data_IF_731631420492
#
_entry.id   IF_731631420492
#
_cell.length_a   1.000
_cell.length_b   1.000
_cell.length_c   1.000
_cell.angle_alpha   90.00
_cell.angle_beta   90.00
_cell.angle_gamma   90.00
#
_symmetry.space_group_name_H-M   'P 1'
#
loop_
_entity.id
_entity.type
_entity.pdbx_description
1 polymer ?
#
# COMPACT_ATOMS: atom_id res chain seq x y z
N UNK A 1 -60.96 1.26 1.75
CA UNK A 1 -60.31 0.06 2.51
C UNK A 1 -58.95 -0.02 2.13
N UNK A 2 -58.19 0.59 2.69
CA UNK A 2 -56.75 -0.11 2.83
C UNK A 2 -56.32 -0.78 2.73
N UNK A 3 -55.09 -1.14 1.96
CA UNK A 3 -54.24 -2.10 2.57
C UNK A 3 -52.88 -1.70 1.05
N UNK A 4 -51.77 -0.62 1.57
CA UNK A 4 -50.77 -0.86 1.24
C UNK A 4 -49.87 -1.56 1.52
N UNK A 5 -48.95 -2.35 1.30
CA UNK A 5 -48.08 -3.27 2.18
C UNK A 5 -46.71 -3.01 1.48
N UNK A 6 -45.84 -1.66 1.99
CA UNK A 6 -44.67 -1.19 2.54
C UNK A 6 -43.50 -2.48 2.68
N UNK A 7 -42.65 -2.52 1.89
CA UNK A 7 -41.20 -3.36 2.37
C UNK A 7 -40.26 -2.42 2.02
N UNK A 8 -39.40 -2.52 3.58
CA UNK A 8 -38.43 -0.99 4.06
C UNK A 8 -37.18 -2.12 5.06
N UNK A 9 -36.05 -1.74 4.54
CA UNK A 9 -35.09 -1.89 5.64
C UNK A 9 -34.62 -4.00 5.60
N UNK A 10 -33.47 -4.21 5.91
CA UNK A 10 -31.92 -3.57 5.45
C UNK A 10 -31.23 -5.33 5.37
N UNK A 11 -29.84 -4.19 4.80
CA UNK A 11 -28.60 -5.30 5.05
C UNK A 11 -27.30 -4.58 5.41
N UNK A 12 -27.35 -4.19 6.38
CA UNK A 12 -26.03 -3.62 6.64
C UNK A 12 -25.09 -5.24 6.04
N UNK A 13 -23.90 -4.51 5.46
CA UNK A 13 -22.86 -3.80 6.66
C UNK A 13 -21.88 -4.74 7.38
N UNK A 14 -21.10 -5.74 6.52
CA UNK A 14 -20.24 -6.12 7.34
C UNK A 14 -18.82 -6.15 5.90
N UNK A 15 -18.12 -4.70 6.53
CA UNK A 15 -16.57 -4.32 5.58
C UNK A 15 -15.88 -5.46 7.24
N UNK A 16 -15.41 -6.34 5.99
CA UNK A 16 -14.30 -7.60 7.23
C UNK A 16 -13.00 -6.56 6.90
N UNK A 17 -12.62 -5.77 7.81
CA UNK A 17 -11.22 -5.34 7.76
C UNK A 17 -10.36 -6.15 8.17
N UNK A 18 -9.68 -6.79 7.16
CA UNK A 18 -8.62 -7.80 6.84
C UNK A 18 -7.80 -7.08 7.41
N UNK A 19 -6.90 -7.28 8.94
CA UNK A 19 -5.67 -7.20 8.92
C UNK A 19 -4.71 -7.44 8.32
N UNK A 20 -4.32 -6.68 8.23
CA UNK A 20 -2.44 -6.22 7.10
C UNK A 20 -1.55 -7.17 8.15
N UNK A 21 -1.42 -8.36 7.95
CA UNK A 21 -0.42 -8.98 8.85
C UNK A 21 0.54 -8.69 7.44
N UNK A 22 1.90 -7.94 7.78
CA UNK A 22 3.21 -7.72 7.60
C UNK A 22 4.33 -9.31 7.61
N UNK A 23 4.02 -10.09 6.81
CA UNK A 23 5.34 -11.28 7.23
C UNK A 23 6.29 -10.51 6.65
N UNK A 24 6.86 -9.83 7.69
CA UNK A 24 8.36 -9.63 7.38
C UNK A 24 9.43 -10.77 7.87
N UNK A 25 10.07 -11.73 7.60
CA UNK A 25 11.29 -12.33 7.70
C UNK A 25 11.98 -13.39 6.46
N UNK A 26 12.78 -13.49 6.02
CA UNK A 26 14.61 -13.37 6.48
C UNK A 26 14.83 -13.24 5.14
N UNK A 27 16.18 -12.56 4.93
CA UNK A 27 17.64 -13.28 5.56
C UNK A 27 19.09 -12.46 5.10
N UNK A 28 19.46 -11.63 6.87
CA UNK A 28 20.61 -11.57 7.07
C UNK A 28 21.96 -12.28 6.42
N UNK A 29 22.59 -12.07 5.26
CA UNK A 29 24.20 -12.51 5.20
C UNK A 29 25.11 -11.37 5.39
N UNK A 30 25.68 -11.27 6.53
CA UNK A 30 26.77 -10.62 6.63
C UNK A 30 28.18 -11.12 6.72
N UNK A 31 28.57 -10.86 5.38
CA UNK A 31 30.16 -10.85 5.00
C UNK A 31 30.91 -9.77 5.66
N UNK A 32 31.76 -10.35 6.99
CA UNK A 32 32.66 -9.44 7.37
C UNK A 32 33.86 -9.17 6.56
N UNK A 33 33.95 -7.79 6.30
CA UNK A 33 35.33 -7.35 6.01
C UNK A 33 36.03 -6.10 6.35
N UNK A 34 37.29 -6.14 7.02
CA UNK A 34 37.38 -4.49 7.98
C UNK A 34 38.10 -3.59 7.13
N UNK A 35 37.48 -2.50 7.63
CA UNK A 35 37.59 -0.85 7.63
C UNK A 35 39.41 -0.63 7.06
N UNK A 36 39.19 0.47 5.82
CA UNK A 36 39.98 1.58 5.82
C UNK A 36 39.20 2.99 5.74
N UNK A 37 39.88 3.73 6.90
CA UNK A 37 39.49 5.08 7.06
C UNK A 37 40.08 6.24 6.11
N UNK A 38 39.28 7.02 5.61
CA UNK A 38 39.29 8.12 5.25
C UNK A 38 38.18 9.18 5.36
N UNK A 39 38.75 10.13 6.13
CA UNK A 39 37.86 11.54 6.71
C UNK A 39 37.70 12.42 5.77
N UNK A 40 36.54 12.63 5.17
CA UNK A 40 36.64 14.14 4.31
C UNK A 40 35.60 14.25 4.64
N UNK A 41 35.74 15.80 5.28
CA UNK A 41 35.17 16.57 6.17
C UNK A 41 34.08 17.83 4.90
N UNK A 42 33.34 17.11 4.82
CA UNK A 42 32.14 18.00 3.83
C UNK A 42 31.29 18.11 4.77
N UNK A 43 30.32 19.29 5.65
CA UNK A 43 29.34 18.85 6.30
C UNK A 43 28.05 18.76 5.36
N UNK A 44 27.60 17.28 5.80
CA UNK A 44 26.29 17.36 4.86
C UNK A 44 25.42 17.95 5.60
N UNK A 45 24.43 18.43 5.15
CA UNK A 45 22.92 18.94 5.07
C UNK A 45 22.35 18.25 5.19
N UNK A 46 22.25 18.13 6.58
CA UNK A 46 21.37 17.37 7.77
C UNK A 46 20.08 17.73 7.49
N UNK A 47 18.92 18.24 6.25
CA UNK A 47 18.00 17.87 6.19
C UNK A 47 16.94 16.41 5.80
N UNK A 48 17.40 15.77 7.03
CA UNK A 48 17.14 14.42 6.43
C UNK A 48 15.69 13.92 7.07
N UNK A 49 15.02 14.31 5.78
CA UNK A 49 13.63 13.77 6.29
C UNK A 49 13.15 12.37 6.75
N UNK A 50 12.31 12.13 7.62
CA UNK A 50 12.19 10.71 8.21
C UNK A 50 11.29 9.80 7.58
N UNK A 51 11.22 9.93 6.15
CA UNK A 51 10.35 9.76 5.18
C UNK A 51 10.98 8.83 4.13
N UNK A 52 12.21 8.68 3.45
CA UNK A 52 13.36 8.61 3.23
C UNK A 52 13.38 6.75 3.42
N UNK A 53 12.96 6.12 4.28
CA UNK A 53 13.16 4.62 4.40
C UNK A 53 11.91 3.97 4.06
N UNK A 54 10.89 4.52 3.40
CA UNK A 54 10.04 3.83 3.22
C UNK A 54 10.04 3.38 1.84
N UNK A 55 9.77 2.09 1.72
CA UNK A 55 9.63 1.82 -0.02
C UNK A 55 8.30 2.02 -0.67
N UNK A 56 8.75 2.92 -1.82
CA UNK A 56 7.66 3.82 -2.50
C UNK A 56 6.11 2.96 -2.67
N UNK A 57 6.37 1.14 -2.89
CA UNK A 57 5.19 0.60 -2.89
C UNK A 57 4.17 0.70 -1.83
N UNK A 58 4.62 0.53 -1.01
CA UNK A 58 4.33 1.00 0.29
C UNK A 58 3.75 2.08 0.64
N UNK A 59 4.37 3.13 0.46
CA UNK A 59 4.07 4.76 0.78
C UNK A 59 2.56 4.78 -0.15
N UNK A 60 3.19 4.65 -1.32
CA UNK A 60 1.49 4.73 -2.51
C UNK A 60 0.46 3.52 -2.38
N UNK A 61 1.18 2.56 -1.86
CA UNK A 61 -0.27 1.55 -1.74
C UNK A 61 -0.66 1.96 -0.43
N UNK A 62 -0.33 2.63 0.53
CA UNK A 62 -1.10 3.06 1.73
C UNK A 62 -1.70 4.83 1.08
N UNK A 63 -1.25 5.08 0.70
CA UNK A 63 -2.17 6.33 0.33
C UNK A 63 -3.19 6.18 -0.76
N UNK A 64 -3.19 5.05 -1.95
CA UNK A 64 -4.53 4.90 -2.65
C UNK A 64 -5.62 4.82 -1.50
N UNK A 65 -4.89 3.46 -1.17
CA UNK A 65 -5.94 2.52 -0.20
C UNK A 65 -6.97 3.90 0.80
N UNK A 66 -6.31 5.01 1.38
CA UNK A 66 -6.50 5.89 2.29
C UNK A 66 -7.58 6.49 1.56
N UNK A 67 -7.35 7.42 0.60
CA UNK A 67 -7.86 8.11 -0.47
C UNK A 67 -8.96 7.68 -0.82
N UNK A 68 -9.02 6.47 -1.33
CA UNK A 68 -10.45 5.66 -1.91
C UNK A 68 -11.13 5.07 -0.36
N UNK A 69 -10.96 4.39 0.63
CA UNK A 69 -11.49 4.62 1.60
C UNK A 69 -12.16 5.77 2.63
N UNK A 70 -11.56 6.27 2.88
CA UNK A 70 -12.31 7.75 3.47
C UNK A 70 -12.36 8.94 2.45
N UNK A 71 -12.72 8.52 1.09
CA UNK A 71 -12.99 9.90 0.28
C UNK A 71 -12.87 11.01 0.42
N UNK A 72 -11.23 11.12 1.25
CA UNK A 72 -10.82 12.50 1.24
C UNK A 72 -10.18 13.14 0.56
N UNK A 73 -10.24 12.83 -1.03
CA UNK A 73 -9.69 13.94 -1.98
C UNK A 73 -10.03 15.53 -1.66
N UNK A 74 -11.03 15.67 -0.90
CA UNK A 74 -11.21 17.22 -1.15
C UNK A 74 -9.84 17.71 0.05
N UNK A 75 -9.51 16.86 0.80
CA UNK A 75 -8.31 17.02 1.63
C UNK A 75 -7.06 17.44 1.03
N UNK A 76 -6.90 16.87 0.13
CA UNK A 76 -5.85 16.47 -0.87
C UNK A 76 -5.73 18.12 -1.37
N UNK A 77 -7.11 18.07 -2.10
CA UNK A 77 -7.39 19.26 -3.00
C UNK A 77 -7.39 20.68 -2.26
N UNK A 78 -7.34 20.75 -0.96
CA UNK A 78 -7.07 22.03 0.13
C UNK A 78 -5.85 22.31 0.28
N UNK A 79 -5.17 20.94 0.50
CA UNK A 79 -3.85 21.28 1.06
C UNK A 79 -2.75 21.43 0.11
N UNK A 80 -2.65 20.78 -1.13
CA UNK A 80 -2.22 20.32 -1.92
C UNK A 80 -1.99 21.49 -3.27
N UNK A 81 -3.18 22.51 -3.08
CA UNK A 81 -3.59 23.37 -4.18
C UNK A 81 -4.02 22.49 -5.23
N UNK A 82 -4.43 21.52 -5.21
CA UNK A 82 -5.03 21.11 -6.71
C UNK A 82 -6.27 21.73 -7.31
N UNK A 83 -5.80 21.82 -8.74
CA UNK A 83 -7.60 22.36 -9.41
C UNK A 83 -8.51 21.01 -8.91
N UNK A 84 -9.91 21.67 -9.49
CA UNK A 84 -11.05 20.80 -9.51
C UNK A 84 -10.90 19.70 -10.48
N UNK A 85 -9.81 19.67 -11.73
CA UNK A 85 -10.44 18.70 -12.73
C UNK A 85 -8.99 17.92 -11.76
N UNK A 86 -7.60 17.94 -11.40
CA UNK A 86 -6.75 17.46 -10.77
C UNK A 86 -7.20 17.20 -9.79
N UNK A 87 -7.86 17.46 -9.10
CA UNK A 87 -8.69 16.28 -7.99
C UNK A 87 -9.21 15.27 -8.34
N UNK A 88 -10.08 15.61 -9.71
CA UNK A 88 -11.11 14.57 -9.94
C UNK A 88 -10.09 13.15 -10.75
N UNK A 89 -8.99 14.02 -11.40
CA UNK A 89 -7.88 12.99 -11.60
C UNK A 89 -7.59 12.12 -10.69
N UNK A 90 -6.97 12.72 -9.28
CA UNK A 90 -6.77 12.04 -8.57
C UNK A 90 -7.33 10.83 -7.70
N UNK A 91 -8.53 11.34 -7.55
CA UNK A 91 -10.05 10.64 -7.18
C UNK A 91 -10.15 9.08 -8.36
N UNK A 92 -9.83 9.34 -9.29
CA UNK A 92 -9.93 8.56 -10.80
C UNK A 92 -9.05 7.00 -10.38
N UNK A 93 -7.60 7.66 -10.68
CA UNK A 93 -6.13 6.92 -10.31
C UNK A 93 -6.56 6.50 -9.37
N UNK A 94 -6.91 6.95 -8.23
CA UNK A 94 -7.13 6.00 -7.15
C UNK A 94 -8.26 4.96 -7.36
N UNK A 95 -8.83 5.36 -7.51
CA UNK A 95 -9.93 4.20 -7.55
C UNK A 95 -9.53 2.70 -8.39
N UNK A 96 -8.64 3.46 -9.38
CA UNK A 96 -8.11 2.03 -10.65
C UNK A 96 -7.10 1.45 -10.05
N UNK A 97 -6.58 2.25 -9.24
CA UNK A 97 -5.56 1.54 -8.20
C UNK A 97 -5.94 0.61 -7.54
N UNK A 98 -7.25 0.66 -6.71
CA UNK A 98 -7.74 0.53 -5.78
C UNK A 98 -8.04 -0.86 -6.30
N UNK A 99 -9.03 -0.98 -7.54
CA UNK A 99 -10.00 -1.77 -8.22
C UNK A 99 -8.57 -3.38 -8.57
N UNK A 100 -7.67 -2.49 -8.84
CA UNK A 100 -6.33 -3.80 -9.50
C UNK A 100 -5.68 -4.69 -8.42
N UNK A 101 -5.30 -3.41 -7.49
CA UNK A 101 -5.07 -4.20 -6.08
C UNK A 101 -6.18 -5.67 -5.67
N UNK A 102 -7.15 -4.73 -5.63
CA UNK A 102 -8.50 -5.87 -5.15
C UNK A 102 -8.21 -7.02 -5.93
N UNK A 103 -8.49 -6.79 -7.14
CA UNK A 103 -8.38 -7.79 -8.03
C UNK A 103 -7.09 -9.17 -8.07
N UNK A 104 -5.74 -8.66 -7.83
CA UNK A 104 -4.72 -8.80 -7.44
C UNK A 104 -4.81 -9.85 -6.03
N UNK A 105 -5.22 -9.25 -4.78
CA UNK A 105 -5.04 -9.89 -3.74
C UNK A 105 -6.65 -10.79 -3.60
N UNK A 106 -7.58 -11.11 -4.55
CA UNK A 106 -7.87 -11.52 -4.83
C UNK A 106 -7.61 -13.38 -5.59
N UNK A 107 -6.51 -13.11 -6.01
CA UNK A 107 -6.00 -14.28 -6.97
C UNK A 107 -4.80 -14.39 -5.57
N UNK A 108 -3.89 -13.84 -4.58
CA UNK A 108 -3.50 -14.17 -3.46
C UNK A 108 -4.32 -14.66 -2.59
N UNK A 109 -5.45 -14.61 -2.53
CA UNK A 109 -5.98 -15.00 -1.18
C UNK A 109 -6.59 -16.71 -1.62
N UNK A 110 -6.89 -17.27 -3.18
CA UNK A 110 -7.08 -17.97 -3.35
C UNK A 110 -5.70 -19.07 -3.34
N UNK A 111 -4.38 -18.82 -3.87
CA UNK A 111 -3.19 -19.48 -2.93
C UNK A 111 -2.85 -19.19 -1.72
N UNK A 112 -3.43 -18.82 -0.74
CA UNK A 112 -3.05 -18.45 0.37
C UNK A 112 -4.05 -19.63 0.87
N UNK A 113 -5.53 -19.71 0.35
CA UNK A 113 -6.90 -20.86 0.91
C UNK A 113 -6.57 -22.11 0.58
N UNK A 114 -5.59 -22.47 -0.82
CA UNK A 114 -5.56 -23.95 -0.99
C UNK A 114 -4.61 -23.87 -0.36
N UNK A 115 -3.19 -23.29 -0.09
CA UNK A 115 -2.31 -23.59 1.27
C UNK A 115 -2.65 -24.40 2.26
N UNK A 116 -3.35 -23.20 3.06
CA UNK A 116 -3.70 -23.56 4.00
C UNK A 116 -4.86 -24.84 4.30
N UNK A 117 -5.49 -25.38 3.01
CA UNK A 117 -5.76 -26.47 2.98
C UNK A 117 -5.20 -27.68 2.90
N UNK A 118 -3.35 -27.67 2.25
CA UNK A 118 -3.14 -28.78 2.16
C UNK A 118 -1.86 -28.69 3.60
N UNK A 119 -1.65 -27.37 4.08
CA UNK A 119 -1.32 -27.34 5.65
C UNK A 119 -2.05 -28.45 7.15
N UNK A 120 -3.53 -28.48 6.88
CA UNK A 120 -4.54 -28.76 7.44
C UNK A 120 -3.81 -30.35 7.33
N UNK A 121 -3.69 -31.24 6.03
CA UNK A 121 -3.54 -32.39 5.63
C UNK A 121 -2.09 -32.97 6.17
N UNK A 122 -0.76 -32.05 6.52
CA UNK A 122 0.24 -32.55 6.83
C UNK A 122 0.70 -33.31 7.88
N UNK A 123 1.62 -33.87 8.59
CA UNK A 123 1.97 -34.73 9.64
C UNK A 123 2.94 -33.55 10.31
N UNK A 124 2.78 -33.22 11.28
CA UNK A 124 3.33 -32.02 12.73
C UNK A 124 5.04 -32.76 11.93
N UNK A 125 5.38 -31.46 12.22
CA UNK A 125 7.24 -31.47 12.10
C UNK A 125 7.53 -31.67 10.65
N UNK A 126 6.90 -31.76 9.60
CA UNK A 126 7.46 -31.42 8.45
C UNK A 126 7.61 -29.98 8.46
N UNK A 127 8.69 -29.31 7.35
CA UNK A 127 9.33 -27.97 7.04
C UNK A 127 7.77 -27.55 6.37
N UNK A 128 7.98 -26.32 6.82
CA UNK A 128 6.58 -25.19 6.08
C UNK A 128 7.27 -24.73 4.90
N UNK A 129 7.32 -24.91 3.59
CA UNK A 129 8.36 -23.87 2.63
C UNK A 129 6.35 -23.30 1.73
N UNK A 130 6.80 -22.17 1.95
CA UNK A 130 5.79 -21.11 0.96
C UNK A 130 5.83 -21.05 -0.21
N UNK A 131 4.58 -20.91 -0.47
CA UNK A 131 3.94 -21.07 -2.13
C UNK A 131 4.79 -20.23 -3.18
N UNK A 132 5.82 -20.31 -3.80
CA UNK A 132 6.38 -19.54 -4.40
C UNK A 132 5.87 -18.44 -5.71
N UNK A 133 4.51 -19.15 -5.99
CA UNK A 133 3.23 -18.09 -6.35
C UNK A 133 2.78 -16.73 -5.66
N UNK A 134 3.17 -16.67 -4.06
CA UNK A 134 2.88 -16.15 -3.64
C UNK A 134 3.67 -14.65 -3.68
N UNK A 135 5.21 -14.83 -3.65
CA UNK A 135 6.20 -13.68 -3.96
C UNK A 135 5.61 -13.16 -5.10
N UNK A 136 5.29 -13.89 -6.65
CA UNK A 136 5.60 -13.37 -7.88
C UNK A 136 3.87 -12.11 -7.62
N UNK A 137 2.85 -12.91 -6.97
CA UNK A 137 1.92 -11.94 -7.23
C UNK A 137 1.93 -11.24 -6.09
N UNK A 138 2.80 -10.80 -4.99
CA UNK A 138 3.24 -9.32 -4.11
C UNK A 138 3.99 -8.61 -5.28
N UNK A 139 5.09 -9.06 -5.97
CA UNK A 139 6.10 -8.32 -7.11
C UNK A 139 4.68 -7.48 -8.14
N UNK A 140 4.18 -8.79 -8.11
CA UNK A 140 3.15 -8.03 -9.34
C UNK A 140 1.95 -6.75 -9.03
N UNK A 141 1.62 -7.37 -6.99
CA UNK A 141 1.42 -6.18 -6.54
C UNK A 141 1.85 -4.89 -6.26
N UNK A 142 3.20 -4.87 -6.24
CA UNK A 142 4.17 -3.48 -6.32
C UNK A 142 4.07 -2.85 -7.65
N UNK A 143 4.09 -3.40 -8.42
CA UNK A 143 4.45 -3.15 -10.12
C UNK A 143 2.91 -2.20 -10.14
N UNK A 144 1.90 -2.78 -9.74
CA UNK A 144 0.50 -1.95 -10.14
C UNK A 144 0.78 -0.91 -9.41
N UNK A 145 1.11 -0.91 -8.10
CA UNK A 145 0.78 0.48 -7.55
C UNK A 145 2.44 1.39 -7.80
N UNK A 146 2.89 1.48 -8.32
CA UNK A 146 4.02 1.87 -9.13
C UNK A 146 3.49 2.29 -10.25
N UNK A 147 3.37 1.82 -10.50
CA UNK A 147 2.64 2.11 -12.45
C UNK A 147 1.58 3.14 -12.16
N UNK A 148 0.36 3.20 -11.18
CA UNK A 148 -0.59 4.39 -10.82
C UNK A 148 -0.03 5.34 -9.88
N UNK A 149 1.10 5.07 -9.63
CA UNK A 149 2.46 6.28 -8.84
C UNK A 149 2.37 7.17 -10.20
N UNK A 150 2.82 7.01 -11.51
CA UNK A 150 3.87 7.07 -12.17
C UNK A 150 2.45 7.88 -13.43
N UNK A 151 1.90 7.35 -13.52
CA UNK A 151 0.45 7.77 -14.05
C UNK A 151 -0.02 9.04 -12.88
N UNK A 152 0.09 9.07 -12.13
CA UNK A 152 -0.58 9.92 -11.27
C UNK A 152 0.52 11.27 -11.57
N UNK A 153 2.12 11.07 -11.23
CA UNK A 153 2.95 12.05 -11.96
C UNK A 153 2.78 12.72 -13.10
N UNK A 154 2.31 11.96 -14.13
CA UNK A 154 2.46 11.63 -15.55
C UNK A 154 0.87 13.27 -15.46
N UNK A 155 -0.15 12.37 -14.71
CA UNK A 155 -1.22 13.98 -15.27
C UNK A 155 -0.78 14.83 -14.48
N UNK A 156 -0.95 14.96 -13.33
CA UNK A 156 -0.56 15.83 -12.78
C UNK A 156 0.78 17.12 -12.78
N UNK A 157 1.77 16.48 -13.70
CA UNK A 157 2.93 16.99 -13.60
C UNK A 157 3.93 17.32 -12.62
N UNK A 158 5.13 17.12 -12.33
CA UNK A 158 6.65 16.94 -11.40
C UNK A 158 5.96 18.21 -10.23
N UNK A 159 5.74 19.20 -10.52
CA UNK A 159 5.56 20.28 -9.25
C UNK A 159 4.27 20.07 -8.27
N UNK A 160 3.04 19.63 -9.29
CA UNK A 160 1.98 19.89 -8.60
C UNK A 160 2.11 17.81 -7.69
N UNK A 161 2.72 17.13 -8.41
CA UNK A 161 3.01 16.13 -8.06
C UNK A 161 3.44 16.00 -6.54
N UNK A 162 4.70 16.90 -6.83
CA UNK A 162 5.50 17.18 -5.33
C UNK A 162 4.79 17.63 -4.07
N UNK A 163 3.90 18.73 -4.49
CA UNK A 163 3.28 19.12 -3.15
C UNK A 163 2.39 18.08 -2.67
N UNK A 164 1.89 17.32 -3.50
CA UNK A 164 0.62 16.28 -3.16
C UNK A 164 1.14 15.47 -2.31
N UNK A 165 2.57 14.95 -2.76
CA UNK A 165 3.30 13.75 -2.00
C UNK A 165 4.12 14.08 -1.01
N UNK A 166 4.17 15.55 -0.49
CA UNK A 166 4.18 15.88 0.64
C UNK A 166 3.35 16.25 1.30
N UNK A 167 2.04 16.38 1.51
CA UNK A 167 0.89 16.32 2.24
C UNK A 167 0.14 15.01 2.16
N UNK A 168 0.56 14.38 1.38
CA UNK A 168 0.44 12.91 1.82
C UNK A 168 1.41 12.05 2.48
N UNK A 169 2.18 12.25 2.89
CA UNK A 169 3.71 12.47 3.83
C UNK A 169 3.05 12.90 5.40
N UNK A 170 2.95 14.24 5.35
CA UNK A 170 2.16 14.55 6.46
C UNK A 170 0.84 13.95 6.97
N UNK A 171 -0.37 13.90 6.04
CA UNK A 171 -1.09 12.59 6.29
C UNK A 171 -1.08 11.60 6.95
N UNK A 172 -0.35 11.07 6.37
CA UNK A 172 -0.21 9.26 6.46
C UNK A 172 1.07 8.78 7.11
N UNK A 173 0.47 8.59 8.75
CA UNK A 173 1.37 7.67 9.37
C UNK A 173 1.63 6.15 9.39
N UNK A 174 2.84 5.85 8.47
CA UNK A 174 3.28 4.69 8.89
C UNK A 174 4.31 4.17 10.16
N UNK A 175 3.71 3.58 10.54
CA UNK A 175 4.74 3.08 11.76
C UNK A 175 5.09 1.45 10.95
N UNK A 176 6.88 1.61 10.95
CA UNK A 176 6.72 0.53 10.91
C UNK A 176 7.55 -0.38 12.10
N UNK A 177 7.10 -1.76 12.58
CA UNK A 177 7.58 -1.96 13.72
C UNK A 177 8.77 -3.53 13.33
N UNK A 178 9.64 -3.38 13.65
CA UNK A 178 10.58 -4.41 13.49
C UNK A 178 10.19 -5.19 14.58
N UNK A 179 10.08 -6.70 14.26
CA UNK A 179 10.08 -7.69 14.94
C UNK A 179 11.59 -7.74 15.34
N UNK A 180 12.08 -7.90 16.63
CA UNK A 180 13.07 -8.62 16.91
C UNK A 180 12.74 -9.62 17.73
#
# INVERSE_FOLDING_TARGET
>A
MISRRTLIFTAMGLSVSLLVCVFAFAQQKRGAEPLKTEIDVGTPNLSHRPSEDIPEHIFYGQFFSLLVSLQNTAEYESRAGLSKEQAAILEQIGKDCDREITLQDAKASKVIAAFRTELKKRKSGSPIEMPPQLEQLQAERDQIILHYRDLLKAELGPETFTRLTDVARELIKIEVRSIQ
#
